data_IF_716932323650
#
_entry.id   IF_716932323650
#
_cell.length_a   1.000
_cell.length_b   1.000
_cell.length_c   1.000
_cell.angle_alpha   90.00
_cell.angle_beta   90.00
_cell.angle_gamma   90.00
#
_symmetry.space_group_name_H-M   'P 1'
#
loop_
_entity.id
_entity.type
_entity.pdbx_description
1 polymer ?
#
# COMPACT_ATOMS: atom_id res chain seq x y z
N UNK A 1 -2.42 7.13 -0.11
CA UNK A 1 -1.67 6.25 -0.69
C UNK A 1 -0.17 6.70 -0.77
N UNK A 2 0.00 8.39 -0.76
CA UNK A 2 0.74 9.02 -0.63
C UNK A 2 1.67 8.92 0.98
N UNK A 3 2.77 8.87 0.93
CA UNK A 3 3.33 8.75 2.61
C UNK A 3 3.53 9.43 3.39
N UNK A 4 3.30 10.01 4.61
CA UNK A 4 3.42 10.78 6.08
C UNK A 4 4.55 12.07 5.20
N UNK A 5 5.20 11.25 5.27
CA UNK A 5 6.98 12.59 5.21
C UNK A 5 6.44 13.26 3.24
N UNK A 6 5.85 12.83 2.78
CA UNK A 6 5.84 13.45 1.50
C UNK A 6 5.09 14.30 1.13
N UNK A 7 5.03 15.67 0.64
CA UNK A 7 4.28 16.20 -0.28
C UNK A 7 2.81 16.25 -0.39
N UNK A 8 1.83 16.57 -0.18
CA UNK A 8 0.29 16.42 -0.86
C UNK A 8 -0.19 14.86 0.11
N UNK A 9 0.70 14.47 1.22
CA UNK A 9 -0.38 13.28 1.80
C UNK A 9 -1.18 13.84 2.71
N UNK A 10 -2.16 13.38 2.92
CA UNK A 10 -3.90 13.84 3.26
C UNK A 10 -4.20 13.18 4.76
N UNK A 11 -3.92 13.55 5.97
CA UNK A 11 -4.25 12.67 7.07
C UNK A 11 -5.60 11.97 7.00
N UNK A 12 -6.37 11.07 7.42
CA UNK A 12 -7.71 10.86 7.82
C UNK A 12 -8.25 10.45 6.37
N UNK A 13 -7.64 10.08 5.23
CA UNK A 13 -8.85 9.69 4.03
C UNK A 13 -8.68 8.00 4.16
N UNK A 14 -9.79 7.89 3.61
CA UNK A 14 -9.70 6.11 3.40
C UNK A 14 -11.38 5.91 4.66
N UNK A 15 -11.61 4.80 4.25
CA UNK A 15 -12.93 3.96 5.24
C UNK A 15 -12.44 4.03 6.58
N UNK A 16 -13.12 4.42 7.51
CA UNK A 16 -13.03 4.19 8.78
C UNK A 16 -13.16 2.68 9.15
N UNK A 17 -13.33 2.36 10.46
CA UNK A 17 -13.52 0.91 10.67
C UNK A 17 -14.86 0.75 11.51
N UNK A 18 -15.79 0.21 10.53
CA UNK A 18 -17.65 0.43 11.00
C UNK A 18 -18.16 -0.86 10.78
N UNK A 19 -18.33 -2.04 11.78
CA UNK A 19 -18.78 -3.13 11.61
C UNK A 19 -20.40 -3.06 11.24
N UNK A 20 -21.06 -2.15 11.92
CA UNK A 20 -21.88 -1.91 11.85
C UNK A 20 -22.63 -2.00 10.42
N UNK A 21 -21.78 -0.81 9.58
CA UNK A 21 -22.23 -0.30 8.29
C UNK A 21 -21.44 -1.27 7.51
N UNK A 22 -20.70 -2.31 7.32
CA UNK A 22 -20.34 -3.16 6.52
C UNK A 22 -21.68 -4.43 6.68
N UNK A 23 -21.78 -4.83 8.03
CA UNK A 23 -23.35 -5.71 7.84
C UNK A 23 -24.12 -5.11 7.42
N UNK A 24 -24.47 -3.64 7.33
CA UNK A 24 -25.72 -3.15 6.71
C UNK A 24 -25.44 -3.08 5.14
N UNK A 25 -24.58 -2.89 4.54
CA UNK A 25 -23.88 -2.72 3.34
C UNK A 25 -24.46 -4.11 2.58
N UNK A 26 -23.65 -5.76 3.48
CA UNK A 26 -23.58 -6.90 3.21
C UNK A 26 -25.12 -7.38 2.73
N UNK A 27 -25.94 -7.23 3.68
CA UNK A 27 -27.67 -7.16 3.99
C UNK A 27 -27.97 -6.85 2.63
N UNK A 28 -27.70 -5.51 2.31
CA UNK A 28 -28.35 -4.49 0.93
C UNK A 28 -27.83 -5.30 -0.20
N UNK A 29 -26.67 -6.05 -0.30
CA UNK A 29 -26.13 -6.96 -1.41
C UNK A 29 -26.45 -8.15 -1.53
N UNK A 30 -27.35 -8.40 -0.68
CA UNK A 30 -28.23 -9.79 -0.80
C UNK A 30 -27.40 -11.02 0.73
N UNK A 31 -26.41 -10.91 1.10
CA UNK A 31 -25.86 -11.10 2.41
C UNK A 31 -25.73 -11.23 3.68
N UNK A 32 -27.16 -10.71 4.33
CA UNK A 32 -27.60 -10.83 5.54
C UNK A 32 -26.61 -11.70 6.50
N UNK A 33 -25.62 -11.49 7.49
CA UNK A 33 -24.76 -11.70 8.16
C UNK A 33 -23.56 -12.70 7.65
N UNK A 34 -23.26 -12.29 6.21
CA UNK A 34 -22.21 -12.87 5.01
C UNK A 34 -22.83 -14.19 4.84
N UNK A 35 -24.26 -14.36 5.11
CA UNK A 35 -24.58 -16.51 4.45
C UNK A 35 -24.64 -15.82 3.02
N UNK A 36 -24.37 -16.72 2.51
CA UNK A 36 -24.43 -16.83 0.99
C UNK A 36 -23.32 -16.19 -0.03
N UNK A 37 -22.10 -15.41 1.10
CA UNK A 37 -21.38 -14.91 0.13
C UNK A 37 -20.49 -15.59 -0.19
N UNK A 38 -19.54 -15.50 -1.41
CA UNK A 38 -18.49 -16.72 -1.90
C UNK A 38 -17.26 -16.47 -1.10
N UNK A 39 -17.08 -17.92 -1.50
CA UNK A 39 -15.50 -18.21 -0.46
C UNK A 39 -14.37 -17.17 -0.64
N UNK A 40 -13.76 -16.35 0.11
CA UNK A 40 -13.01 -15.26 -0.93
C UNK A 40 -11.18 -16.10 -0.83
N UNK A 41 -10.74 -15.66 -1.79
CA UNK A 41 -8.91 -15.86 -1.39
C UNK A 41 -8.43 -14.78 -1.52
N UNK A 42 -7.36 -14.39 -0.58
CA UNK A 42 -6.67 -13.63 -0.61
C UNK A 42 -5.49 -13.62 -0.71
N UNK A 43 -4.65 -13.27 -1.97
CA UNK A 43 -3.47 -13.46 -2.53
C UNK A 43 -2.41 -12.58 -1.59
N UNK A 44 -1.01 -12.86 -1.17
CA UNK A 44 -0.01 -12.26 -0.45
C UNK A 44 0.97 -12.70 -0.41
N UNK A 45 2.14 -12.09 -0.76
CA UNK A 45 3.57 -12.45 0.16
C UNK A 45 3.89 -12.54 1.38
N UNK A 46 5.21 -13.22 1.61
CA UNK A 46 5.20 -13.49 3.00
C UNK A 46 5.13 -12.38 3.60
N UNK A 47 5.70 -11.13 3.93
CA UNK A 47 5.92 -9.87 4.49
C UNK A 47 4.27 -9.65 4.66
N UNK A 48 3.33 -9.92 4.40
CA UNK A 48 1.85 -9.66 4.08
C UNK A 48 1.42 -11.14 5.07
N UNK A 49 1.57 -12.23 5.29
CA UNK A 49 1.08 -13.38 6.06
C UNK A 49 0.47 -12.95 7.04
N UNK A 50 1.13 -12.12 7.59
CA UNK A 50 0.45 -12.19 9.37
C UNK A 50 -1.49 -10.99 9.39
N UNK A 51 -0.68 -9.98 8.61
CA UNK A 51 -1.83 -8.79 7.73
C UNK A 51 -3.16 -9.64 7.51
N UNK A 52 -2.37 -10.64 6.24
CA UNK A 52 -3.92 -11.70 5.55
C UNK A 52 -4.29 -12.27 6.62
N UNK A 53 -3.53 -13.00 7.37
CA UNK A 53 -4.59 -13.88 8.28
C UNK A 53 -5.40 -13.20 9.58
N UNK A 54 -4.88 -11.84 9.51
CA UNK A 54 -5.98 -10.93 10.32
C UNK A 54 -6.89 -10.28 9.63
N UNK A 55 -6.77 -9.83 8.63
CA UNK A 55 -8.08 -10.03 7.78
C UNK A 55 -8.85 -11.07 7.32
N UNK A 56 -8.78 -12.24 7.38
CA UNK A 56 -9.62 -13.11 7.24
C UNK A 56 -10.20 -13.67 8.38
N UNK A 57 -9.48 -13.41 9.68
CA UNK A 57 -9.79 -13.30 11.21
C UNK A 57 -11.28 -12.20 11.19
N UNK A 58 -10.84 -11.15 11.26
CA UNK A 58 -11.86 -9.77 11.57
C UNK A 58 -13.11 -10.08 10.36
N UNK A 59 -12.53 -10.44 9.06
CA UNK A 59 -13.91 -10.33 8.23
C UNK A 59 -14.89 -11.53 8.45
N UNK A 60 -14.30 -12.93 9.22
CA UNK A 60 -15.34 -13.67 9.43
C UNK A 60 -15.89 -13.30 10.79
N UNK A 61 -15.04 -12.93 11.68
CA UNK A 61 -15.74 -12.35 13.36
C UNK A 61 -16.50 -11.08 12.99
N UNK A 62 -16.68 -10.39 12.45
CA UNK A 62 -17.47 -8.57 11.94
C UNK A 62 -18.23 -8.71 11.09
N UNK A 63 -18.44 -9.68 10.00
CA UNK A 63 -19.08 -9.73 8.74
C UNK A 63 -20.06 -11.05 8.45
N UNK A 64 -18.81 -11.95 8.88
CA UNK A 64 -19.64 -13.50 8.64
C UNK A 64 -18.68 -13.70 7.44
N UNK A 65 -17.77 -13.52 6.92
CA UNK A 65 -17.15 -13.71 5.30
C UNK A 65 -15.90 -14.62 5.82
N UNK A 66 -16.58 -15.78 4.75
CA UNK A 66 -15.26 -17.02 5.34
C UNK A 66 -13.94 -16.71 3.92
N UNK A 67 -13.19 -16.13 4.57
CA UNK A 67 -11.93 -16.33 3.48
C UNK A 67 -10.58 -16.38 3.94
N UNK A 68 -9.60 -17.37 3.24
CA UNK A 68 -8.58 -17.86 3.14
C UNK A 68 -8.01 -17.26 2.43
N UNK A 69 -6.12 -16.79 3.29
CA UNK A 69 -5.31 -16.29 2.38
C UNK A 69 -4.48 -17.68 2.39
N UNK A 70 -3.50 -17.33 1.03
CA UNK A 70 -2.81 -18.03 -0.21
C UNK A 70 -1.58 -16.97 0.00
N UNK A 71 -0.63 -17.42 0.71
CA UNK A 71 1.10 -16.92 0.73
C UNK A 71 1.61 -17.72 -0.38
N UNK A 72 2.34 -16.44 -1.13
CA UNK A 72 2.92 -17.26 -2.24
C UNK A 72 4.33 -16.39 -2.50
N UNK A 73 5.28 -16.88 -3.06
CA UNK A 73 6.46 -16.28 -3.45
C UNK A 73 6.56 -14.87 -4.11
N UNK A 74 6.79 -13.65 -3.65
CA UNK A 74 6.45 -12.64 -4.81
C UNK A 74 6.76 -12.54 -5.71
N UNK A 75 7.63 -13.12 -7.15
CA UNK A 75 7.92 -13.26 -8.27
C UNK A 75 6.46 -13.83 -8.46
N UNK A 76 6.06 -15.06 -7.92
CA UNK A 76 4.60 -16.05 -8.31
C UNK A 76 3.43 -14.84 -7.96
N UNK A 77 3.02 -14.03 -7.22
CA UNK A 77 2.69 -13.22 -6.87
C UNK A 77 2.25 -12.32 -8.09
N UNK A 78 3.43 -11.55 -8.26
CA UNK A 78 3.31 -10.68 -9.87
C UNK A 78 2.51 -11.64 -10.44
N UNK A 79 3.24 -12.98 -11.13
CA UNK A 79 2.79 -13.59 -12.25
C UNK A 79 1.18 -14.40 -12.30
N UNK A 80 0.59 -14.35 -11.31
CA UNK A 80 -0.62 -14.47 -10.81
C UNK A 80 -1.47 -13.74 -10.83
N UNK A 81 -0.94 -12.22 -10.33
CA UNK A 81 -1.94 -10.84 -10.73
C UNK A 81 -1.58 -10.86 -12.47
N UNK A 82 -0.20 -10.58 -13.35
CA UNK A 82 -0.39 -10.68 -14.34
C UNK A 82 -1.43 -11.18 -15.55
N UNK A 83 -1.84 -12.86 -15.13
CA UNK A 83 -2.55 -13.86 -15.49
C UNK A 83 -4.16 -13.71 -15.45
N UNK A 84 -3.98 -14.06 -14.23
CA UNK A 84 -5.60 -14.09 -13.66
C UNK A 84 -5.84 -13.09 -12.57
N UNK A 85 -5.50 -12.07 -11.91
CA UNK A 85 -5.99 -11.77 -10.57
C UNK A 85 -6.65 -11.92 -9.92
N UNK A 86 -6.74 -12.31 -8.22
CA UNK A 86 -7.84 -12.88 -7.82
C UNK A 86 -8.69 -11.27 -7.31
N UNK A 87 -10.02 -12.13 -6.31
CA UNK A 87 -10.88 -10.64 -6.35
C UNK A 87 -9.60 -9.83 -5.10
N UNK A 88 -9.06 -10.58 -4.39
CA UNK A 88 -8.34 -9.60 -3.22
C UNK A 88 -6.73 -10.50 -3.12
N UNK A 89 -6.15 -9.28 -3.35
CA UNK A 89 -4.62 -9.45 -2.75
C UNK A 89 -3.65 -8.43 -2.39
N UNK A 90 -2.75 -8.32 -1.32
CA UNK A 90 -2.53 -7.38 -0.48
C UNK A 90 -0.98 -7.46 -1.35
N UNK A 91 -0.22 -6.14 -2.14
CA UNK A 91 0.70 -6.23 -2.60
C UNK A 91 1.43 -4.47 -1.91
N UNK A 92 2.77 -4.04 -2.23
CA UNK A 92 2.72 -2.78 -2.00
C UNK A 92 3.78 -2.34 -3.03
N UNK A 93 3.50 -0.60 -2.68
CA UNK A 93 4.13 -0.22 -3.48
C UNK A 93 5.27 0.64 -3.54
N UNK A 94 6.31 0.31 -3.83
CA UNK A 94 7.59 1.65 -3.14
C UNK A 94 8.01 2.50 -4.29
N UNK A 95 8.16 3.80 -3.87
CA UNK A 95 8.16 5.07 -5.23
C UNK A 95 9.91 4.56 -5.69
N UNK A 96 9.54 5.22 -6.72
CA UNK A 96 10.83 4.94 -8.30
C UNK A 96 11.37 6.52 -7.57
N UNK A 97 11.17 7.30 -7.73
CA UNK A 97 11.63 8.73 -7.42
C UNK A 97 10.93 9.82 -6.01
N UNK A 98 11.67 10.62 -5.63
CA UNK A 98 11.12 11.11 -4.36
C UNK A 98 10.40 12.28 -4.56
N UNK A 99 8.67 11.86 -5.50
CA UNK A 99 7.93 12.67 -6.02
C UNK A 99 6.49 11.61 -5.37
N UNK A 100 5.60 12.50 -4.92
CA UNK A 100 4.24 11.54 -4.59
C UNK A 100 3.85 11.21 -5.94
N UNK A 101 3.92 11.31 -6.96
CA UNK A 101 3.76 10.73 -8.59
C UNK A 101 3.82 9.90 -8.90
N UNK A 102 4.79 9.11 -8.03
CA UNK A 102 5.92 7.86 -7.92
C UNK A 102 4.56 6.69 -7.34
N UNK A 103 3.66 7.31 -6.30
CA UNK A 103 2.58 6.04 -6.06
C UNK A 103 1.37 6.41 -6.81
N UNK A 104 1.08 7.80 -6.89
CA UNK A 104 -0.34 8.61 -7.93
C UNK A 104 -0.42 7.30 -9.40
N UNK A 105 0.78 7.30 -10.25
CA UNK A 105 0.92 6.55 -11.22
C UNK A 105 0.42 5.43 -10.89
N UNK A 106 1.31 4.56 -10.31
CA UNK A 106 1.34 3.10 -9.72
C UNK A 106 -0.07 2.60 -10.80
N UNK A 107 -1.18 2.71 -10.40
CA UNK A 107 -1.99 2.40 -10.16
C UNK A 107 -2.85 2.34 -11.69
N UNK A 108 -2.66 3.21 -12.42
CA UNK A 108 -2.71 3.19 -13.62
C UNK A 108 -1.77 2.83 -14.87
N UNK A 109 -0.50 2.08 -14.43
CA UNK A 109 0.16 1.54 -14.73
C UNK A 109 0.23 0.09 -14.73
N UNK A 110 -0.27 -0.92 -13.99
CA UNK A 110 -0.08 -2.63 -13.60
C UNK A 110 -1.97 -2.39 -14.26
N UNK A 111 -1.98 -3.69 -15.30
CA UNK A 111 -3.19 -4.18 -15.48
C UNK A 111 -4.40 -4.60 -14.67
N UNK A 112 -3.40 -5.18 -13.36
CA UNK A 112 -4.29 -6.09 -11.93
C UNK A 112 -4.70 -4.67 -11.58
N UNK A 113 -4.75 -3.79 -11.62
CA UNK A 113 -5.52 -2.53 -10.66
C UNK A 113 -7.56 -2.77 -11.15
N UNK A 114 -7.29 -3.16 -12.14
CA UNK A 114 -9.09 -3.26 -11.86
C UNK A 114 -9.29 -2.16 -13.12
N UNK A 115 -10.11 -1.70 -13.18
CA UNK A 115 -10.93 -1.07 -14.13
C UNK A 115 -10.89 0.43 -13.12
N UNK A 116 -10.33 1.62 -14.09
CA UNK A 116 -10.16 3.03 -13.55
C UNK A 116 -10.69 3.61 -13.01
N UNK A 117 -10.57 4.18 -11.49
CA UNK A 117 -11.54 4.79 -11.19
C UNK A 117 -11.93 6.18 -11.95
N UNK A 118 -12.92 6.25 -12.43
CA UNK A 118 -13.74 7.48 -13.11
C UNK A 118 -13.36 8.93 -13.10
N UNK A 119 -12.40 9.56 -13.92
CA UNK A 119 -11.66 10.73 -13.76
C UNK A 119 -10.44 10.65 -12.65
N UNK A 120 -9.69 9.68 -12.72
CA UNK A 120 -8.83 9.53 -11.75
C UNK A 120 -7.33 9.84 -12.53
N UNK A 121 -7.22 9.52 -13.75
CA UNK A 121 -6.22 9.45 -14.50
C UNK A 121 -6.20 11.10 -15.08
N UNK A 122 -7.54 11.82 -15.46
CA UNK A 122 -7.22 13.03 -15.54
C UNK A 122 -6.62 13.92 -14.48
N UNK A 123 -7.11 13.37 -13.34
CA UNK A 123 -6.61 14.11 -11.74
C UNK A 123 -4.73 13.70 -11.94
N UNK A 124 -4.63 12.85 -12.18
CA UNK A 124 -2.69 12.13 -11.87
C UNK A 124 -2.28 13.42 -13.09
N UNK A 125 -2.65 13.35 -14.55
CA UNK A 125 -2.13 13.96 -15.44
C UNK A 125 -1.86 15.60 -15.55
N UNK A 126 -3.12 16.10 -14.94
CA UNK A 126 -3.20 17.25 -14.25
C UNK A 126 -2.14 17.88 -13.32
N UNK A 127 -1.91 16.86 -12.54
CA UNK A 127 -1.27 17.39 -11.47
C UNK A 127 0.43 17.89 -11.63
N UNK A 128 0.70 16.94 -13.11
CA UNK A 128 1.90 16.51 -13.71
C UNK A 128 2.41 18.54 -13.93
N UNK A 129 1.09 18.89 -14.57
CA UNK A 129 1.59 19.74 -15.38
C UNK A 129 1.15 21.12 -14.61
N UNK A 130 1.14 21.23 -12.89
CA UNK A 130 1.43 22.29 -12.21
C UNK A 130 2.95 22.42 -11.83
N UNK A 131 3.13 23.68 -11.94
CA UNK A 131 4.36 24.75 -11.61
C UNK A 131 4.65 24.88 -10.16
N UNK A 132 3.44 25.13 -9.58
CA UNK A 132 3.65 25.99 -7.61
C UNK A 132 3.58 24.45 -7.24
N UNK A 133 4.78 24.72 -6.60
CA UNK A 133 4.41 22.98 -5.49
C UNK A 133 3.71 22.88 -4.50
N UNK A 134 2.77 23.94 -3.86
CA UNK A 134 1.83 24.01 -2.97
C UNK A 134 0.49 23.79 -4.06
N UNK A 135 0.32 24.11 -4.98
CA UNK A 135 -1.16 24.06 -5.68
C UNK A 135 -0.34 22.54 -6.18
N UNK A 136 0.52 22.05 -6.20
CA UNK A 136 0.82 20.62 -6.86
C UNK A 136 0.57 19.84 -6.03
N UNK A 137 1.02 19.92 -4.82
CA UNK A 137 0.42 19.19 -3.84
C UNK A 137 -0.88 18.75 -3.41
N UNK A 138 -1.39 19.89 -3.54
CA UNK A 138 -2.98 20.40 -3.69
C UNK A 138 -4.04 19.49 -4.81
N UNK A 139 -3.01 19.52 -5.71
CA UNK A 139 -3.88 18.34 -6.87
C UNK A 139 -3.36 17.22 -6.42
N UNK A 140 -2.13 16.84 -5.68
CA UNK A 140 -1.83 15.33 -5.65
C UNK A 140 -3.01 14.63 -4.27
N UNK A 141 -2.95 15.90 -3.45
CA UNK A 141 -3.95 15.36 -2.22
C UNK A 141 -6.09 15.15 -2.95
N UNK A 142 -6.21 15.87 -4.15
CA UNK A 142 -7.28 15.18 -4.56
C UNK A 142 -7.03 13.87 -5.79
N UNK A 143 -6.08 14.05 -6.16
CA UNK A 143 -5.99 12.65 -7.14
C UNK A 143 -5.70 11.06 -5.57
N UNK A 144 -4.96 11.81 -4.91
CA UNK A 144 -5.06 9.94 -3.28
C UNK A 144 -6.51 9.86 -3.09
N UNK A 145 -6.89 11.20 -2.77
CA UNK A 145 -8.47 11.39 -1.59
C UNK A 145 -9.38 10.08 -2.79
N UNK A 146 -9.53 10.63 -4.35
CA UNK A 146 -9.99 10.09 -4.97
C UNK A 146 -10.13 8.62 -5.14
N UNK A 147 -9.01 8.22 -5.23
CA UNK A 147 -8.68 7.17 -5.66
C UNK A 147 -8.75 5.93 -3.86
N UNK A 148 -8.25 6.31 -2.60
CA UNK A 148 -8.93 5.84 -1.74
C UNK A 148 -10.68 5.79 -1.56
N UNK A 149 -11.04 7.06 -1.49
CA UNK A 149 -12.58 7.01 -1.50
C UNK A 149 -13.38 5.87 -2.19
N UNK A 150 -12.50 5.96 -3.48
CA UNK A 150 -13.54 5.07 -4.11
C UNK A 150 -13.47 3.96 -3.43
N UNK A 151 -12.64 2.82 -2.61
CA UNK A 151 -12.97 1.65 -2.08
C UNK A 151 -11.84 0.92 -2.98
N UNK A 152 -11.23 0.70 -3.98
CA UNK A 152 -10.54 -0.03 -5.05
C UNK A 152 -9.24 -0.38 -4.05
N UNK A 153 -8.94 0.48 -3.07
CA UNK A 153 -7.65 0.04 -2.68
C UNK A 153 -7.92 -0.03 -1.03
N UNK A 154 -7.49 -0.61 0.17
CA UNK A 154 -7.24 -0.29 1.00
C UNK A 154 -5.79 -0.34 1.91
N UNK A 155 -5.40 1.18 2.21
CA UNK A 155 -4.34 1.42 2.61
C UNK A 155 -4.25 0.36 4.08
N UNK A 156 -3.19 -0.17 3.95
CA UNK A 156 -2.80 -0.95 5.50
C UNK A 156 -1.62 -0.10 6.21
N UNK A 157 -1.04 -0.09 5.37
CA UNK A 157 0.48 0.20 6.39
C UNK A 157 1.54 1.28 5.83
N UNK A 158 2.32 2.29 5.98
CA UNK A 158 3.13 2.58 5.72
C UNK A 158 4.60 2.22 5.81
N UNK A 159 5.19 0.98 5.18
CA UNK A 159 6.39 0.33 5.59
C UNK A 159 7.52 1.33 6.19
N UNK A 160 8.12 0.03 7.41
CA UNK A 160 9.37 0.63 7.33
C UNK A 160 11.04 0.15 7.50
N UNK A 161 11.42 0.84 7.66
CA UNK A 161 12.55 0.22 7.47
C UNK A 161 13.20 0.69 8.38
N UNK A 162 14.00 -1.14 9.49
CA UNK A 162 14.42 -0.77 11.11
C UNK A 162 15.98 -1.36 10.62
N UNK A 163 16.90 -0.60 10.73
CA UNK A 163 18.53 -1.30 10.91
C UNK A 163 19.38 -1.28 11.66
N UNK A 164 20.01 -2.11 11.77
CA UNK A 164 20.88 -2.42 13.07
C UNK A 164 22.07 -2.26 12.48
N UNK A 165 22.78 -1.21 12.77
CA UNK A 165 24.36 -0.75 12.21
C UNK A 165 25.40 -1.12 13.68
N UNK A 166 26.44 -1.42 13.11
CA UNK A 166 27.45 -1.66 14.48
C UNK A 166 27.80 -0.20 14.79
N UNK A 167 28.17 0.14 15.80
CA UNK A 167 28.87 1.16 16.19
C UNK A 167 29.79 2.01 15.65
N UNK A 168 30.90 0.84 15.60
CA UNK A 168 32.30 1.16 14.20
C UNK A 168 31.81 1.41 13.17
N UNK A 169 30.03 1.35 12.40
CA UNK A 169 30.41 1.36 10.92
C UNK A 169 30.03 3.29 10.99
N UNK A 170 30.69 4.05 10.38
CA UNK A 170 30.26 5.56 10.45
C UNK A 170 29.84 5.99 9.07
N UNK A 171 29.57 6.66 9.12
CA UNK A 171 28.82 7.08 7.53
C UNK A 171 27.77 6.31 6.59
N UNK A 172 26.80 5.35 7.44
CA UNK A 172 26.12 4.41 7.04
C UNK A 172 24.88 5.08 6.50
N UNK A 173 24.90 5.35 4.72
CA UNK A 173 23.58 6.04 4.42
C UNK A 173 22.22 5.54 4.56
N UNK A 174 21.48 6.45 4.86
CA UNK A 174 19.73 6.03 5.01
C UNK A 174 18.89 7.04 4.12
N UNK A 175 19.38 6.58 2.67
CA UNK A 175 18.32 7.02 1.47
C UNK A 175 17.27 7.06 1.95
N UNK A 176 16.21 7.94 1.51
CA UNK A 176 14.43 7.79 1.61
C UNK A 176 14.17 6.75 0.25
N UNK A 177 14.54 6.77 -0.84
CA UNK A 177 14.47 5.21 -2.02
C UNK A 177 15.01 4.10 -1.29
N UNK A 178 16.07 4.05 -0.57
CA UNK A 178 16.76 2.69 0.03
C UNK A 178 17.60 2.24 -0.60
N UNK A 179 18.12 2.77 -1.39
CA UNK A 179 19.57 2.29 -2.03
C UNK A 179 20.99 2.86 -1.87
N UNK A 180 21.57 1.58 -1.00
CA UNK A 180 22.94 1.75 -0.28
C UNK A 180 23.65 1.88 -1.38
N UNK A 181 24.45 2.58 -1.10
CA UNK A 181 26.02 2.96 -1.52
C UNK A 181 26.80 3.19 -0.52
N UNK A 182 27.68 2.10 -0.55
CA UNK A 182 28.83 1.66 0.42
C UNK A 182 30.00 2.39 0.36
N UNK A 183 29.80 2.98 -0.84
CA UNK A 183 31.46 4.11 -1.28
C UNK A 183 31.88 4.78 -0.16
N UNK A 184 31.16 5.56 0.74
CA UNK A 184 31.84 6.60 1.85
C UNK A 184 31.38 6.33 3.42
N UNK A 185 31.32 4.45 3.30
CA UNK A 185 30.93 3.49 4.38
C UNK A 185 32.19 3.57 5.06
N UNK A 186 32.68 3.77 6.32
CA UNK A 186 33.99 3.97 6.80
C UNK A 186 33.64 2.80 8.11
N UNK A 187 34.80 1.74 8.48
CA UNK A 187 34.87 1.30 10.06
C UNK A 187 35.73 1.68 10.12
N UNK A 188 35.58 2.14 11.74
CA UNK A 188 36.45 2.25 12.83
C UNK A 188 36.60 1.22 13.57
N UNK A 189 38.34 1.18 13.52
CA UNK A 189 38.57 0.35 14.56
C UNK A 189 38.54 0.50 15.67
N UNK A 190 37.77 -0.42 17.17
CA UNK A 190 37.76 -0.12 18.16
C UNK A 190 39.37 0.66 18.54
N UNK A 191 38.87 1.14 19.82
CA UNK A 191 40.34 1.62 20.53
C UNK A 191 40.59 0.43 21.31
N UNK A 192 41.73 0.04 20.69
CA UNK A 192 42.40 -0.96 22.00
C UNK A 192 42.27 -0.49 22.93
N UNK A 193 41.42 -0.98 24.34
CA UNK A 193 41.53 -0.71 25.97
C UNK A 193 43.17 -1.16 26.04
N UNK A 194 44.02 -0.37 26.45
CA UNK A 194 45.20 -1.05 26.74
C UNK A 194 44.54 -1.47 29.06
#
# INVERSE_FOLDING_TARGET
>A
MIPRDMPGYSPNIGIEFDAQRGRELLRKAGYPDGKGFPELEIFTHPGGATRGKYLCDAWQKYLGIHAHCRVLDFAELIRSLDNEPPAIFMTGWTASMPDPIAFLRGPLEVEWFGDEVEGYRELVEASTRVSNPEDRARAYQGADRQLIESGMLIPLNYARRNLLVKPHVIKFPVPALGNWFLKDVLLQQPEQSL
#
